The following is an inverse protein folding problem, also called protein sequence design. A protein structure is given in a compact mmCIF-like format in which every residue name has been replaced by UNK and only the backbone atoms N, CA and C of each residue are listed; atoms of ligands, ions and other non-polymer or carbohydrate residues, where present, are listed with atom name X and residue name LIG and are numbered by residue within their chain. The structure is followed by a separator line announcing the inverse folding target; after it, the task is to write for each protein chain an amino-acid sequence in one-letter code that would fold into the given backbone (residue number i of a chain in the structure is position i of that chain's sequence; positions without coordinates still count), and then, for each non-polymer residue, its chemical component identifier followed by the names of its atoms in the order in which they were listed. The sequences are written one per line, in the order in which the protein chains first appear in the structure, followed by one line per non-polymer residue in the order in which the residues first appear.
data_IF_792030452739
#
_entry.id   IF_792030452739
#
_cell.length_a   1.000
_cell.length_b   1.000
_cell.length_c   1.000
_cell.angle_alpha   90.00
_cell.angle_beta   90.00
_cell.angle_gamma   90.00
#
_symmetry.space_group_name_H-M   'P 1'
#
loop_
_entity.id
_entity.type
_entity.pdbx_description
1 polymer ?
#
# COMPACT_ATOMS: atom_id res chain seq x y z
N UNK A 1 2.32 12.01 -12.35
CA UNK A 1 2.15 12.14 -10.97
C UNK A 1 2.74 10.93 -10.42
N UNK A 2 2.38 9.31 -10.93
CA UNK A 2 2.78 8.23 -9.62
C UNK A 2 4.38 8.39 -9.97
N UNK A 3 5.17 8.80 -11.16
CA UNK A 3 6.70 8.99 -10.96
C UNK A 3 7.28 9.83 -9.86
N UNK A 4 6.52 11.19 -10.55
CA UNK A 4 6.83 12.36 -8.83
C UNK A 4 6.25 11.69 -7.79
N UNK A 5 5.22 11.09 -7.34
CA UNK A 5 5.15 10.60 -5.93
C UNK A 5 6.18 9.62 -5.87
N UNK A 6 6.58 8.83 -6.74
CA UNK A 6 7.40 7.41 -6.43
C UNK A 6 9.67 7.81 -5.95
N UNK A 7 9.29 9.24 -6.84
CA UNK A 7 10.58 10.00 -6.58
C UNK A 7 10.78 10.88 -5.26
N UNK A 8 9.51 11.39 -4.81
CA UNK A 8 9.46 12.01 -3.42
C UNK A 8 9.48 10.79 -2.29
N UNK A 9 9.25 9.80 -2.35
CA UNK A 9 8.99 9.05 -1.63
C UNK A 9 10.38 7.77 -1.29
N UNK A 10 11.40 8.38 -2.24
CA UNK A 10 12.46 7.85 -2.04
C UNK A 10 13.27 9.06 -1.41
N UNK A 11 13.19 10.24 -1.52
CA UNK A 11 13.81 11.09 -0.19
C UNK A 11 14.08 10.70 0.88
N UNK A 12 15.70 10.81 1.12
CA UNK A 12 15.74 10.21 2.45
C UNK A 12 15.09 11.39 3.78
N UNK A 13 15.03 12.06 3.54
CA UNK A 13 13.82 13.08 4.65
C UNK A 13 12.35 12.99 4.72
N UNK A 14 11.84 12.55 3.28
CA UNK A 14 10.25 11.92 3.48
C UNK A 14 10.70 10.25 3.77
N UNK A 15 11.30 9.40 4.05
CA UNK A 15 11.42 8.19 4.54
C UNK A 15 11.78 8.29 5.99
N UNK A 16 12.56 9.16 6.17
CA UNK A 16 12.94 8.92 7.84
C UNK A 16 11.39 9.98 8.48
N UNK A 17 10.63 10.93 7.89
CA UNK A 17 9.45 11.19 7.97
C UNK A 17 7.94 10.13 8.47
N UNK A 18 8.15 9.69 7.23
CA UNK A 18 6.92 8.27 6.89
C UNK A 18 7.59 7.26 8.06
N UNK A 19 8.94 6.70 8.06
CA UNK A 19 9.18 5.99 9.74
C UNK A 19 9.01 6.46 11.11
N UNK A 20 9.02 7.75 11.50
CA UNK A 20 8.66 8.93 12.28
C UNK A 20 6.62 8.11 12.71
N UNK A 21 6.28 8.52 11.44
CA UNK A 21 4.71 7.89 11.59
C UNK A 21 4.55 7.15 11.64
N UNK A 22 4.86 5.69 11.89
CA UNK A 22 5.11 3.92 11.51
C UNK A 22 4.57 3.46 10.47
N UNK A 23 4.99 4.50 9.19
CA UNK A 23 4.71 4.04 8.06
C UNK A 23 6.00 3.36 7.37
N UNK A 24 5.74 2.65 6.40
CA UNK A 24 6.58 1.96 5.19
C UNK A 24 6.48 2.57 4.28
N UNK A 25 7.67 3.51 3.46
CA UNK A 25 7.68 3.62 1.82
C UNK A 25 7.22 2.66 0.97
N UNK A 26 6.16 2.23 0.62
CA UNK A 26 5.78 1.72 -0.49
C UNK A 26 5.88 2.47 -1.84
N UNK A 27 6.19 1.43 -3.16
CA UNK A 27 5.36 2.40 -4.40
C UNK A 27 6.71 2.08 -5.24
N UNK A 28 7.12 0.93 -5.35
CA UNK A 28 8.48 0.87 -6.45
C UNK A 28 7.89 1.20 -8.18
N UNK A 29 6.66 0.60 -8.43
CA UNK A 29 6.23 0.69 -9.43
C UNK A 29 4.64 0.92 -10.00
N UNK A 30 3.99 1.55 -10.82
CA UNK A 30 2.56 1.53 -11.33
C UNK A 30 1.99 -0.41 -11.32
N UNK A 31 3.00 -1.03 -11.48
CA UNK A 31 2.96 -2.46 -11.99
C UNK A 31 2.94 -2.90 -10.44
N UNK A 32 3.93 -2.88 -9.76
CA UNK A 32 3.51 -3.75 -8.49
C UNK A 32 2.60 -2.84 -7.19
N UNK A 33 2.18 -1.68 -7.49
CA UNK A 33 1.10 -1.33 -6.92
C UNK A 33 -0.58 -2.11 -7.67
N UNK A 34 -0.41 -1.84 -9.20
CA UNK A 34 -1.53 -2.91 -9.12
C UNK A 34 -1.89 -4.47 -8.63
N UNK A 35 -0.52 -5.05 -8.84
CA UNK A 35 -0.30 -6.14 -8.51
C UNK A 35 -0.47 -6.06 -6.88
N UNK A 36 -0.48 -5.55 -5.69
CA UNK A 36 -0.51 -5.20 -4.30
C UNK A 36 -2.23 -5.39 -3.96
N UNK A 37 -2.56 -4.23 -5.01
CA UNK A 37 -4.26 -4.17 -4.87
C UNK A 37 -4.95 -5.61 -5.18
N UNK A 38 -4.58 -6.22 -6.00
CA UNK A 38 -5.09 -7.28 -6.84
C UNK A 38 -4.81 -8.40 -5.54
N UNK A 39 -3.91 -8.46 -4.75
CA UNK A 39 -3.62 -9.66 -3.63
C UNK A 39 -4.33 -9.67 -2.14
N UNK A 40 -4.40 -7.41 -1.98
CA UNK A 40 -4.99 -7.29 -1.03
C UNK A 40 -6.40 -7.61 -0.94
N UNK A 41 -7.07 -7.95 -2.43
CA UNK A 41 -8.71 -7.61 -2.49
C UNK A 41 -8.98 -9.07 -2.24
N UNK A 42 -8.31 -9.88 -2.60
CA UNK A 42 -8.33 -11.55 -2.66
C UNK A 42 -7.93 -12.24 -0.68
N UNK A 43 -6.85 -11.49 -0.28
CA UNK A 43 -7.19 -11.60 1.30
C UNK A 43 -8.57 -11.53 2.06
N UNK A 44 -8.72 -9.82 1.45
CA UNK A 44 -10.01 -9.10 2.03
C UNK A 44 -11.19 -10.12 1.86
N UNK A 45 -10.98 -10.55 0.87
CA UNK A 45 -12.42 -11.24 0.36
C UNK A 45 -12.48 -12.93 1.32
N UNK A 46 -11.24 -13.27 1.14
CA UNK A 46 -11.44 -14.44 2.50
C UNK A 46 -12.03 -14.08 3.79
N UNK A 47 -10.99 -13.19 4.38
CA UNK A 47 -11.57 -12.57 5.16
C UNK A 47 -13.21 -12.20 5.44
N UNK A 48 -13.54 -11.70 5.06
CA UNK A 48 -14.92 -11.23 5.12
C UNK A 48 -15.77 -12.66 4.73
N UNK A 49 -15.30 -13.65 4.07
CA UNK A 49 -16.03 -15.17 3.86
C UNK A 49 -15.98 -15.42 5.17
N UNK A 50 -14.36 -16.11 5.63
CA UNK A 50 -14.30 -16.48 6.87
C UNK A 50 -14.68 -15.94 8.34
N UNK A 51 -14.87 -14.72 8.42
CA UNK A 51 -15.12 -13.97 9.79
C UNK A 51 -16.51 -13.63 9.45
N UNK A 52 -17.35 -13.48 8.48
CA UNK A 52 -19.15 -13.21 8.31
C UNK A 52 -19.26 -11.60 8.34
N UNK A 53 -17.95 -11.20 8.18
CA UNK A 53 -17.91 -9.56 8.60
C UNK A 53 -18.27 -8.92 6.83
N UNK A 54 -20.12 -9.12 6.93
CA UNK A 54 -20.25 -8.22 5.39
C UNK A 54 -20.30 -6.88 5.91
N UNK A 55 -19.82 -6.00 5.47
CA UNK A 55 -20.09 -4.52 5.55
C UNK A 55 -21.41 -3.83 5.63
N UNK A 56 -21.43 -3.21 6.63
CA UNK A 56 -23.24 -2.79 7.24
C UNK A 56 -23.37 -1.74 5.97
#
# INVERSE_FOLDING_TARGET
MQKTVAGILDEPEIKSRLAELGGIPGGDTPAHFGSFIKSERERWARVVKETGIAQQ
#
